data_IF_049544464369
#
_entry.id   IF_049544464369
#
_cell.length_a   1.000
_cell.length_b   1.000
_cell.length_c   1.000
_cell.angle_alpha   90.00
_cell.angle_beta   90.00
_cell.angle_gamma   90.00
#
_symmetry.space_group_name_H-M   'P 1'
#
loop_
_entity.id
_entity.type
_entity.pdbx_description
1 polymer ?
#
# COMPACT_ATOMS: atom_id res chain seq x y z
N UNK A 1 26.00 20.40 -33.38
CA UNK A 1 24.76 20.83 -31.77
C UNK A 1 24.22 20.01 -31.17
N UNK A 2 24.38 19.42 -30.10
CA UNK A 2 23.90 17.88 -29.61
C UNK A 2 22.43 18.25 -28.80
N UNK A 3 21.51 17.66 -29.58
CA UNK A 3 19.91 17.66 -28.61
C UNK A 3 20.01 16.75 -27.82
N UNK A 4 20.48 16.25 -26.61
CA UNK A 4 19.59 15.37 -25.77
C UNK A 4 19.52 16.17 -24.36
N UNK A 5 18.71 16.66 -24.34
CA UNK A 5 18.58 17.07 -22.98
C UNK A 5 18.05 15.51 -22.31
N UNK A 6 19.37 15.17 -21.74
CA UNK A 6 18.82 13.77 -20.02
C UNK A 6 17.68 14.46 -19.18
N UNK A 7 16.59 14.14 -19.85
CA UNK A 7 15.38 14.08 -18.65
C UNK A 7 16.14 12.47 -17.73
N UNK A 8 16.80 13.17 -16.80
CA UNK A 8 17.04 12.06 -15.42
C UNK A 8 15.37 12.31 -15.09
N UNK A 9 14.52 11.20 -15.34
CA UNK A 9 13.50 10.76 -14.89
C UNK A 9 13.90 10.02 -13.54
N UNK A 10 14.22 10.38 -12.42
CA UNK A 10 14.16 10.24 -10.83
C UNK A 10 13.10 8.88 -10.85
N UNK A 11 13.11 7.79 -11.62
CA UNK A 11 12.14 7.00 -11.29
C UNK A 11 12.06 6.28 -10.02
N UNK A 12 11.40 7.32 -8.94
CA UNK A 12 10.91 7.12 -7.89
C UNK A 12 10.25 5.71 -7.75
N UNK A 13 10.92 4.75 -7.17
CA UNK A 13 10.06 3.66 -7.31
C UNK A 13 9.09 3.56 -6.05
N UNK A 14 7.73 3.45 -6.21
CA UNK A 14 6.82 3.15 -5.07
C UNK A 14 7.50 2.20 -3.71
N UNK A 15 7.19 2.41 -2.84
CA UNK A 15 7.43 1.86 -1.81
C UNK A 15 6.01 0.38 -1.80
N UNK A 16 6.54 -0.30 -1.20
CA UNK A 16 5.66 -1.61 -1.26
C UNK A 16 5.48 -1.89 0.32
N UNK A 17 4.31 -1.71 0.70
CA UNK A 17 3.51 -2.36 1.48
C UNK A 17 2.92 -3.87 2.12
N UNK A 18 2.75 -4.59 2.79
CA UNK A 18 2.26 -5.85 3.28
C UNK A 18 1.29 -5.85 4.54
N UNK A 19 0.30 -5.47 4.13
CA UNK A 19 -0.90 -6.13 5.27
C UNK A 19 -1.34 -7.51 5.25
N UNK A 20 -0.80 -7.89 6.97
CA UNK A 20 -1.55 -9.32 6.71
C UNK A 20 -2.87 -9.15 7.32
N UNK A 21 -3.60 -9.97 7.15
CA UNK A 21 -4.91 -10.59 8.15
C UNK A 21 -4.59 -12.00 8.32
N UNK A 22 -5.67 -12.63 9.13
CA UNK A 22 -5.64 -13.65 9.62
C UNK A 22 -6.22 -14.62 8.68
N UNK A 23 -6.70 -14.55 8.03
CA UNK A 23 -7.24 -15.41 6.51
C UNK A 23 -7.67 -14.50 5.18
N UNK A 24 -7.64 -15.41 4.33
CA UNK A 24 -7.35 -15.32 3.39
C UNK A 24 -9.14 -14.39 2.94
N UNK A 25 -9.91 -15.07 3.52
CA UNK A 25 -11.16 -14.79 3.59
C UNK A 25 -11.93 -13.23 4.19
N UNK A 26 -11.00 -13.31 5.53
CA UNK A 26 -10.73 -11.87 6.16
C UNK A 26 -10.28 -10.61 4.80
N UNK A 27 -9.15 -11.01 4.58
CA UNK A 27 -8.58 -9.97 3.19
C UNK A 27 -9.25 -9.62 2.03
N UNK A 28 -9.92 -10.83 2.05
CA UNK A 28 -11.40 -10.30 0.49
C UNK A 28 -12.05 -9.89 1.34
N UNK A 29 -12.70 -10.19 2.25
CA UNK A 29 -14.46 -9.76 2.19
C UNK A 29 -13.80 -7.90 2.95
N UNK A 30 -12.73 -7.66 3.75
CA UNK A 30 -12.67 -5.89 4.14
C UNK A 30 -12.20 -5.65 2.77
N UNK A 31 -11.37 -6.09 1.57
CA UNK A 31 -11.43 -5.67 0.32
C UNK A 31 -12.15 -5.22 -0.07
N UNK A 32 -13.59 -5.81 -0.69
CA UNK A 32 -14.85 -6.21 -1.06
C UNK A 32 -15.82 -4.61 -0.21
N UNK A 33 -15.24 -4.61 1.03
CA UNK A 33 -16.36 -3.86 1.79
C UNK A 33 -15.34 -2.14 1.75
N UNK A 34 -14.52 -2.06 1.32
CA UNK A 34 -13.10 -0.73 1.48
C UNK A 34 -13.57 -0.21 0.14
N UNK A 35 -12.96 -1.21 -0.76
CA UNK A 35 -12.51 -0.48 -1.84
C UNK A 35 -12.94 0.60 -2.53
N UNK A 36 -14.50 0.74 -2.44
CA UNK A 36 -15.21 1.72 -2.71
C UNK A 36 -14.39 3.42 -1.63
N UNK A 37 -14.03 3.32 -1.13
CA UNK A 37 -13.30 3.99 -0.48
C UNK A 37 -12.12 4.59 0.09
N UNK A 38 -11.74 3.11 -0.45
CA UNK A 38 -10.07 3.65 -0.65
C UNK A 38 -9.23 4.56 -1.30
N UNK A 39 -8.53 5.71 -0.51
CA UNK A 39 -8.10 6.51 -1.11
C UNK A 39 -6.99 6.12 -1.88
N UNK A 40 -6.97 6.66 -2.94
CA UNK A 40 -5.75 6.70 -4.17
C UNK A 40 -4.75 7.11 -3.75
N UNK A 41 -4.78 7.94 -2.63
CA UNK A 41 -3.49 8.98 -2.48
C UNK A 41 -2.55 7.89 -1.40
N UNK A 42 -3.07 6.54 -0.56
CA UNK A 42 -2.43 5.23 -0.11
C UNK A 42 -1.78 4.58 -1.23
N UNK A 43 -1.85 4.77 -2.18
CA UNK A 43 -1.67 4.23 -3.78
C UNK A 43 -2.76 3.14 -4.09
N UNK A 44 -1.65 2.10 -4.81
CA UNK A 44 -2.42 1.09 -5.60
C UNK A 44 -2.30 -0.21 -4.82
N UNK A 45 -3.70 -0.48 -4.35
CA UNK A 45 -3.96 -1.85 -3.88
C UNK A 45 -3.66 -3.12 -4.91
N UNK A 46 -3.39 -4.48 -4.62
CA UNK A 46 -3.28 -5.46 -5.10
C UNK A 46 -3.75 -7.10 -4.22
N UNK A 47 -4.58 -7.17 -3.74
CA UNK A 47 -5.33 -8.20 -3.11
C UNK A 47 -4.77 -10.00 -3.36
N UNK A 48 -3.97 -10.42 -2.62
CA UNK A 48 -3.49 -11.90 -2.76
C UNK A 48 -2.96 -12.39 -1.88
N UNK A 49 -3.65 -13.93 -1.65
CA UNK A 49 -4.03 -15.07 -0.40
C UNK A 49 -4.58 -14.20 0.75
N UNK A 50 -3.81 -14.11 2.09
CA UNK A 50 -4.51 -13.22 3.16
C UNK A 50 -3.71 -11.99 3.24
N UNK A 51 -3.32 -11.62 2.17
CA UNK A 51 -2.58 -9.86 2.50
C UNK A 51 -3.03 -9.16 1.15
N UNK A 52 -2.48 -7.76 1.41
CA UNK A 52 -2.79 -6.81 1.03
C UNK A 52 -1.24 -6.02 0.21
N UNK A 53 -1.21 -6.07 -1.02
CA UNK A 53 0.16 -5.27 -1.41
C UNK A 53 -0.36 -4.18 -2.03
N UNK A 54 0.41 -3.05 -1.14
CA UNK A 54 0.57 -1.43 -1.09
C UNK A 54 1.21 -0.95 -1.91
N UNK A 55 1.54 -0.27 -3.05
CA UNK A 55 2.47 0.19 -4.07
C UNK A 55 2.10 1.96 -3.56
N UNK A 56 2.99 2.31 -2.72
CA UNK A 56 3.02 4.06 -2.29
C UNK A 56 4.04 4.65 -2.77
N UNK A 57 3.44 6.08 -2.63
CA UNK A 57 4.50 7.06 -2.72
C UNK A 57 4.29 8.07 -1.39
N UNK A 58 3.40 7.88 -0.47
CA UNK A 58 3.42 8.10 1.07
C UNK A 58 5.05 7.52 1.45
N UNK A 59 6.02 8.97 2.24
CA UNK A 59 6.97 8.65 2.78
C UNK A 59 6.99 7.39 4.15
N UNK A 60 7.80 6.11 4.04
CA UNK A 60 7.59 5.52 5.38
C UNK A 60 7.22 6.14 6.54
N UNK A 61 7.86 6.57 6.79
CA UNK A 61 7.00 7.34 8.06
C UNK A 61 5.74 7.65 8.16
N UNK A 62 5.04 7.87 7.95
CA UNK A 62 3.56 8.23 6.94
C UNK A 62 2.46 7.70 6.62
N UNK A 63 2.80 6.43 6.07
CA UNK A 63 2.25 5.43 5.44
C UNK A 63 1.31 4.58 6.36
N UNK A 64 2.02 4.26 7.65
CA UNK A 64 0.98 3.38 8.37
C UNK A 64 -0.01 3.71 9.36
N UNK A 65 0.56 5.44 9.69
CA UNK A 65 -0.26 6.52 10.28
C UNK A 65 -1.46 6.57 9.22
N UNK A 66 -1.31 6.83 8.14
CA UNK A 66 -2.22 6.92 6.81
C UNK A 66 -2.98 6.19 6.88
N UNK A 67 -2.54 4.60 6.80
CA UNK A 67 -3.66 3.50 6.64
C UNK A 67 -4.35 3.18 7.66
N UNK A 68 -3.63 3.27 8.45
CA UNK A 68 -4.36 2.89 10.05
C UNK A 68 -5.97 3.80 10.00
N UNK A 69 -5.87 5.34 9.95
CA UNK A 69 -6.54 6.68 10.11
C UNK A 69 -7.69 6.13 9.13
N UNK A 70 -7.22 5.52 7.33
CA UNK A 70 -8.61 4.88 6.90
C UNK A 70 -8.88 3.30 7.34
N UNK A 71 -8.41 2.36 8.06
CA UNK A 71 -9.12 1.19 8.43
C UNK A 71 -9.87 1.83 9.73
N UNK A 72 -9.70 2.31 10.44
CA UNK A 72 -10.13 2.97 11.41
C UNK A 72 -11.37 3.69 11.18
N UNK A 73 -11.39 4.78 9.93
CA UNK A 73 -12.97 5.11 9.29
C UNK A 73 -13.50 4.08 9.02
N UNK A 74 -13.23 2.70 8.83
CA UNK A 74 -14.12 1.64 7.91
C UNK A 74 -14.75 0.97 9.26
N UNK A 75 -14.62 1.48 10.22
CA UNK A 75 -14.60 0.19 11.69
C UNK A 75 -13.57 -1.14 11.70
N UNK A 76 -12.58 -1.43 11.11
CA UNK A 76 -11.63 -2.06 11.31
C UNK A 76 -10.43 -1.59 12.27
N UNK A 77 -10.65 -2.57 13.03
CA UNK A 77 -9.43 -2.40 14.36
C UNK A 77 -8.00 -2.99 13.85
N UNK A 78 -7.04 -2.27 14.76
CA UNK A 78 -5.38 -2.37 14.12
C UNK A 78 -4.80 -3.96 14.36
N UNK A 79 -5.93 -4.78 15.31
CA UNK A 79 -5.99 -6.13 15.46
C UNK A 79 -6.24 -7.22 14.79
N UNK A 80 -6.75 -6.44 13.43
CA UNK A 80 -7.33 -7.38 12.44
C UNK A 80 -6.33 -7.75 11.50
N UNK A 81 -5.11 -6.65 11.24
CA UNK A 81 -4.18 -6.45 10.44
C UNK A 81 -2.81 -6.56 11.08
N UNK A 82 -1.89 -6.67 10.64
CA UNK A 82 -0.40 -6.57 10.62
C UNK A 82 0.35 -5.30 9.49
N UNK A 83 0.84 -4.94 9.45
CA UNK A 83 1.54 -4.09 8.67
C UNK A 83 3.11 -4.44 8.41
N UNK A 84 3.68 -4.26 7.12
CA UNK A 84 5.22 -5.09 6.98
C UNK A 84 5.76 -3.95 5.70
N UNK A 85 7.05 -3.03 6.23
CA UNK A 85 7.38 -2.79 4.48
C UNK A 85 8.03 -3.66 3.67
N UNK A 86 8.22 -4.12 2.61
CA UNK A 86 8.77 -5.56 2.01
C UNK A 86 9.94 -4.03 0.79
N UNK A 87 11.20 -4.05 1.39
CA UNK A 87 12.53 -3.80 0.90
C UNK A 87 12.51 -4.02 -0.84
N UNK A 88 11.68 -3.89 -1.73
CA UNK A 88 11.86 -4.43 -2.80
C UNK A 88 13.33 -4.34 -3.21
N UNK A 89 14.30 -5.18 -3.19
CA UNK A 89 15.95 -4.79 -3.80
C UNK A 89 15.53 -5.08 -5.43
N UNK A 90 16.05 -4.36 -6.05
CA UNK A 90 16.32 -4.36 -7.58
C UNK A 90 17.50 -5.22 -7.68
N UNK A 91 17.34 -6.53 -8.47
CA UNK A 91 18.47 -7.65 -8.74
C UNK A 91 18.78 -7.06 -9.93
#
# INVERSE_FOLDING_TARGET
MNWLKGFAISSYIPDTWKIEFRSRYEAHAYYDSVIHYFDDRLGRITVSNNGWYIWTKIPKNKFEDAFNEFMAKQNISKDEYSIEFILVRGY
#
